data_IF_307006806878
#
_entry.id   IF_307006806878
#
_cell.length_a   1.000
_cell.length_b   1.000
_cell.length_c   1.000
_cell.angle_alpha   90.00
_cell.angle_beta   90.00
_cell.angle_gamma   90.00
#
_symmetry.space_group_name_H-M   'P 1'
#
loop_
_entity.id
_entity.type
_entity.pdbx_description
1 polymer ?
#
# COMPACT_ATOMS: atom_id res chain seq x y z
N UNK A 1 -9.12 24.85 -3.90
CA UNK A 1 -9.86 25.33 -2.90
C UNK A 1 -9.76 24.47 -1.30
N UNK A 2 -9.69 25.03 -0.27
CA UNK A 2 -9.95 24.23 0.92
C UNK A 2 -10.67 24.42 1.88
N UNK A 3 -11.53 23.48 2.07
CA UNK A 3 -13.07 23.54 2.31
C UNK A 3 -13.71 24.47 2.50
N UNK A 4 -13.71 24.33 0.73
CA UNK A 4 -14.67 25.31 0.15
C UNK A 4 -14.42 26.94 -0.08
N UNK A 5 -13.46 27.32 0.72
CA UNK A 5 -12.86 28.72 0.31
C UNK A 5 -11.60 28.67 -0.99
N UNK A 6 -11.34 29.32 -1.27
CA UNK A 6 -10.59 29.83 -2.46
C UNK A 6 -9.10 29.86 -1.48
N UNK A 7 -8.06 29.95 -2.16
CA UNK A 7 -6.64 30.20 -1.31
C UNK A 7 -5.31 30.31 -2.60
N UNK A 8 -5.57 31.56 -2.79
CA UNK A 8 -4.35 31.91 -3.56
C UNK A 8 -3.18 31.41 -3.20
N UNK A 9 -2.08 30.57 -4.22
CA UNK A 9 -1.33 29.80 -3.64
C UNK A 9 -0.38 30.02 -5.03
N UNK A 10 1.08 30.76 -5.07
CA UNK A 10 2.15 30.72 -6.00
C UNK A 10 2.68 29.54 -6.47
N UNK A 11 2.50 28.21 -5.32
CA UNK A 11 3.03 27.04 -5.77
C UNK A 11 2.31 25.83 -5.46
N UNK A 12 1.38 25.01 -5.97
CA UNK A 12 0.53 24.03 -5.20
C UNK A 12 0.88 22.57 -5.36
N UNK A 13 1.44 21.76 -4.48
CA UNK A 13 1.41 20.31 -4.50
C UNK A 13 0.69 19.11 -4.18
N UNK A 14 0.44 18.89 -5.32
CA UNK A 14 -0.53 17.69 -4.91
C UNK A 14 -0.46 16.45 -4.73
N UNK A 15 -0.25 16.19 -2.86
CA UNK A 15 -0.09 15.09 -2.61
C UNK A 15 -0.86 13.95 -1.85
N UNK A 16 -1.66 13.86 -2.88
CA UNK A 16 -2.47 12.40 -2.64
C UNK A 16 -2.14 11.22 -3.49
N UNK A 17 -2.67 10.33 -3.30
CA UNK A 17 -2.87 8.85 -3.92
C UNK A 17 -3.14 9.35 -5.61
N UNK A 18 -2.63 8.91 -6.14
CA UNK A 18 -2.79 8.82 -8.08
C UNK A 18 -4.28 9.10 -8.33
N UNK A 19 -5.48 8.13 -8.15
CA UNK A 19 -6.68 8.46 -8.51
C UNK A 19 -7.32 9.74 -8.05
N UNK A 20 -6.61 10.29 -7.17
CA UNK A 20 -7.32 11.66 -6.51
C UNK A 20 -6.04 12.96 -7.05
N UNK A 21 -5.56 11.84 -7.42
CA UNK A 21 -4.23 13.46 -7.90
C UNK A 21 -4.78 13.62 -9.49
N UNK A 22 -4.60 12.45 -9.84
CA UNK A 22 -5.45 12.58 -11.54
C UNK A 22 -6.75 13.14 -11.92
N UNK A 23 -7.91 13.07 -10.90
CA UNK A 23 -9.24 14.09 -10.84
C UNK A 23 -8.81 15.08 -10.06
N UNK A 24 -8.18 15.58 -9.26
CA UNK A 24 -7.62 17.12 -9.14
C UNK A 24 -7.34 17.58 -9.92
N UNK A 25 -6.38 17.24 -10.98
CA UNK A 25 -5.12 17.82 -12.15
C UNK A 25 -5.55 17.37 -13.18
N UNK A 26 -6.41 16.70 -13.64
CA UNK A 26 -6.62 16.19 -15.20
C UNK A 26 -5.56 15.90 -15.77
N UNK A 27 -4.29 14.94 -15.14
CA UNK A 27 -3.28 14.47 -15.93
C UNK A 27 -3.90 12.98 -15.64
N UNK A 28 -3.76 12.99 -17.61
CA UNK A 28 -4.26 11.31 -18.05
C UNK A 28 -3.42 10.21 -17.40
N UNK A 29 -1.78 10.70 -17.59
CA UNK A 29 -0.82 10.03 -17.29
C UNK A 29 -0.77 9.29 -15.95
N UNK A 30 -1.10 10.32 -15.59
CA UNK A 30 -1.37 9.22 -14.08
C UNK A 30 -1.98 8.30 -13.56
N UNK A 31 -1.54 6.57 -12.85
CA UNK A 31 -1.96 5.10 -13.20
C UNK A 31 -3.47 5.69 -11.79
N UNK A 32 -4.11 5.85 -12.69
CA UNK A 32 -5.59 6.07 -11.81
C UNK A 32 -6.29 4.53 -11.40
N UNK A 33 -6.16 3.75 -12.19
CA UNK A 33 -6.69 1.99 -11.48
C UNK A 33 -5.62 1.28 -10.34
N UNK A 34 -6.55 1.55 -9.07
CA UNK A 34 -6.78 1.14 -8.21
C UNK A 34 -6.74 -0.36 -7.89
N UNK A 35 -5.58 -0.78 -7.03
CA UNK A 35 -5.52 -2.09 -6.79
C UNK A 35 -5.91 -2.53 -4.91
N UNK A 36 -7.09 -2.70 -4.75
CA UNK A 36 -7.76 -2.98 -3.40
C UNK A 36 -6.77 -3.92 -3.09
N UNK A 37 -7.04 -4.24 -1.60
CA UNK A 37 -6.40 -5.01 -0.77
C UNK A 37 -6.81 -5.77 0.62
N UNK A 38 -6.96 -6.90 1.33
CA UNK A 38 -7.50 -7.08 2.46
C UNK A 38 -6.44 -7.23 3.36
N UNK A 39 -6.05 -7.32 4.20
CA UNK A 39 -5.01 -7.19 5.29
C UNK A 39 -5.60 -8.26 6.55
N UNK A 40 -5.59 -9.43 6.67
CA UNK A 40 -6.02 -10.32 7.83
C UNK A 40 -4.70 -10.13 8.83
N UNK A 41 -4.71 -9.76 10.19
CA UNK A 41 -4.17 -9.86 11.23
C UNK A 41 -4.27 -11.02 12.45
N UNK A 42 -3.42 -12.10 12.40
CA UNK A 42 -3.41 -13.89 12.46
C UNK A 42 -2.58 -13.67 13.81
N UNK A 43 -3.03 -13.97 14.73
CA UNK A 43 -2.53 -14.38 16.37
C UNK A 43 -1.93 -16.25 16.58
N UNK A 44 -0.99 -16.48 16.68
CA UNK A 44 -0.69 -17.64 17.14
C UNK A 44 -0.24 -18.39 17.95
N UNK A 45 0.26 -18.48 19.06
CA UNK A 45 0.63 -19.29 20.29
C UNK A 45 2.15 -20.19 19.75
N UNK A 46 1.94 -20.70 18.48
CA UNK A 46 2.84 -21.44 17.78
C UNK A 46 3.64 -20.52 16.90
N UNK A 47 5.02 -20.93 16.85
CA UNK A 47 6.14 -19.64 16.07
C UNK A 47 5.60 -19.78 14.71
N UNK A 48 5.56 -18.86 13.57
CA UNK A 48 5.16 -18.99 12.26
C UNK A 48 6.17 -20.40 11.54
N UNK A 49 7.56 -20.14 12.17
CA UNK A 49 8.49 -20.92 11.49
C UNK A 49 9.55 -20.23 10.29
N UNK A 50 9.33 -18.89 10.04
CA UNK A 50 9.52 -18.35 8.74
C UNK A 50 10.78 -17.22 8.89
N UNK A 51 10.96 -17.02 10.53
CA UNK A 51 11.74 -15.94 11.36
C UNK A 51 11.17 -14.63 10.38
N UNK A 52 12.07 -13.60 10.10
CA UNK A 52 12.05 -12.34 9.63
C UNK A 52 11.38 -12.34 8.57
N UNK A 53 11.52 -13.36 7.46
CA UNK A 53 11.25 -13.35 5.99
C UNK A 53 9.37 -13.43 5.99
N UNK A 54 9.58 -12.46 4.54
CA UNK A 54 7.77 -12.64 3.84
C UNK A 54 8.46 -13.85 3.47
N UNK A 55 6.43 -14.86 3.46
CA UNK A 55 6.99 -15.84 2.67
C UNK A 55 5.36 -15.72 1.26
N UNK A 56 5.60 -16.11 0.31
CA UNK A 56 4.64 -15.43 -0.72
C UNK A 56 4.01 -16.74 -1.28
N UNK A 57 3.16 -16.87 -2.23
CA UNK A 57 2.40 -17.88 -2.61
C UNK A 57 2.96 -18.16 -3.86
N UNK A 58 3.77 -18.61 -4.51
CA UNK A 58 4.67 -18.84 -5.83
C UNK A 58 3.57 -19.75 -6.48
N UNK A 59 2.69 -20.41 -5.94
CA UNK A 59 1.73 -21.61 -6.89
C UNK A 59 0.51 -20.65 -7.74
N UNK A 60 0.28 -19.60 -7.11
CA UNK A 60 -1.39 -18.44 -7.08
C UNK A 60 -2.34 -19.55 -7.24
N UNK A 61 -2.50 -20.04 -6.19
CA UNK A 61 -3.29 -20.96 -5.98
C UNK A 61 -3.98 -20.53 -4.44
N UNK A 62 -3.33 -19.77 -3.56
CA UNK A 62 -3.38 -18.87 -2.33
C UNK A 62 -4.35 -18.05 -2.72
N UNK A 63 -5.71 -17.58 -1.67
CA UNK A 63 -5.75 -16.12 -2.04
C UNK A 63 -5.01 -15.35 -0.88
N UNK A 64 -4.11 -15.86 -0.11
CA UNK A 64 -2.70 -14.60 0.35
C UNK A 64 -1.60 -14.99 -0.56
N UNK A 65 -1.66 -13.67 -1.27
CA UNK A 65 -0.54 -13.54 -1.46
C UNK A 65 0.90 -13.41 -0.91
N UNK A 66 0.76 -12.97 0.35
CA UNK A 66 1.97 -12.78 1.10
C UNK A 66 2.25 -12.96 2.73
N UNK A 67 3.09 -13.00 3.13
CA UNK A 67 2.88 -13.39 5.07
C UNK A 67 3.88 -12.70 5.18
N UNK A 68 3.56 -11.29 6.30
CA UNK A 68 4.75 -10.84 6.72
C UNK A 68 4.78 -11.20 8.50
N UNK A 69 5.77 -11.41 9.27
CA UNK A 69 6.18 -12.19 10.10
C UNK A 69 6.36 -10.72 11.43
N UNK A 70 5.44 -10.35 12.10
CA UNK A 70 5.34 -8.51 12.43
C UNK A 70 6.14 -8.91 13.80
N UNK A 71 5.91 -9.51 14.34
CA UNK A 71 6.54 -9.87 15.72
C UNK A 71 7.73 -10.54 15.84
N UNK A 72 7.70 -11.31 14.49
CA UNK A 72 9.52 -11.68 14.48
C UNK A 72 10.64 -10.42 14.16
N UNK A 73 9.73 -9.51 13.32
CA UNK A 73 10.55 -8.51 13.21
C UNK A 73 10.65 -7.53 14.02
N UNK A 74 9.41 -7.11 14.95
CA UNK A 74 9.82 -6.48 16.30
C UNK A 74 8.76 -7.20 17.34
N UNK A 75 9.66 -7.55 18.15
CA UNK A 75 8.56 -8.64 19.32
C UNK A 75 7.41 -7.41 19.67
N UNK A 76 7.91 -5.91 20.49
CA UNK A 76 6.67 -5.80 20.72
C UNK A 76 5.61 -5.39 20.33
N UNK A 77 4.94 -6.07 18.74
CA UNK A 77 3.94 -6.06 18.02
C UNK A 77 3.15 -7.38 18.78
N UNK A 78 3.47 -8.09 19.84
CA UNK A 78 2.89 -9.39 20.20
C UNK A 78 2.82 -9.33 22.00
N UNK A 79 2.05 -9.63 22.57
CA UNK A 79 2.17 -10.46 23.66
C UNK A 79 2.90 -11.68 23.85
N UNK A 80 3.88 -11.81 25.13
CA UNK A 80 5.03 -12.74 25.29
C UNK A 80 4.53 -13.83 24.92
N UNK A 81 4.80 -14.56 24.58
CA UNK A 81 4.25 -16.07 24.01
C UNK A 81 3.47 -16.15 22.97
N UNK A 82 3.35 -14.99 22.55
CA UNK A 82 2.25 -14.82 21.08
C UNK A 82 2.99 -14.20 19.72
N UNK A 83 2.75 -14.64 18.27
CA UNK A 83 2.96 -14.31 17.18
C UNK A 83 1.96 -13.61 16.55
N UNK A 84 1.88 -12.54 15.72
CA UNK A 84 1.69 -11.90 15.35
C UNK A 84 2.21 -12.00 13.48
N UNK A 85 1.10 -12.16 12.51
CA UNK A 85 1.40 -12.35 11.51
C UNK A 85 0.22 -10.97 10.57
N UNK A 86 0.96 -10.27 9.01
CA UNK A 86 0.04 -9.64 8.26
C UNK A 86 -0.24 -10.78 7.14
N UNK A 87 -1.24 -11.18 7.11
CA UNK A 87 -1.68 -12.05 5.86
C UNK A 87 -2.57 -10.97 4.80
N UNK A 88 -1.98 -11.02 3.56
CA UNK A 88 -2.37 -9.67 2.70
C UNK A 88 -3.21 -10.54 1.36
N UNK A 89 -4.07 -10.44 1.08
CA UNK A 89 -4.73 -10.70 0.26
C UNK A 89 -5.15 -9.25 -1.10
N UNK A 90 -5.21 -9.93 -2.41
CA UNK A 90 -5.18 -9.04 -3.45
C UNK A 90 -6.13 -9.09 -4.19
N UNK A 91 -6.74 -7.67 -4.56
CA UNK A 91 -7.77 -7.43 -5.28
C UNK A 91 -9.78 -7.04 -5.03
N UNK A 92 -10.14 -6.62 -6.10
CA UNK A 92 -11.21 -6.05 -5.37
C UNK A 92 -12.64 -6.98 -5.30
N UNK A 93 -12.58 -8.48 -5.69
CA UNK A 93 -13.55 -9.38 -4.91
C UNK A 93 -13.97 -9.64 -3.53
N UNK A 94 -12.34 -9.57 -2.72
CA UNK A 94 -12.60 -9.47 -1.36
C UNK A 94 -13.01 -8.37 -0.73
N UNK A 95 -13.00 -6.75 -1.68
CA UNK A 95 -14.10 -5.55 -0.72
C UNK A 95 -15.56 -5.68 -0.89
N UNK A 96 -15.65 -6.56 -1.69
CA UNK A 96 -17.29 -6.82 -1.52
C UNK A 96 -17.47 -7.79 -0.24
N UNK A 97 -16.19 -8.81 -0.06
CA UNK A 97 -16.66 -9.58 1.22
C UNK A 97 -16.83 -9.58 2.67
N UNK A 98 -17.30 -10.11 2.88
CA UNK A 98 -17.52 -10.13 4.48
C UNK A 98 -16.28 -10.46 5.36
N UNK A 99 -15.93 -9.49 6.33
CA UNK A 99 -14.76 -9.53 7.01
C UNK A 99 -14.30 -11.14 7.91
N UNK A 100 -15.27 -11.35 8.49
CA UNK A 100 -15.32 -12.81 8.68
C UNK A 100 -15.20 -14.13 8.00
N UNK A 101 -15.66 -14.08 6.48
CA UNK A 101 -15.43 -14.73 5.49
C UNK A 101 -13.58 -14.44 5.03
N UNK A 102 -13.32 -13.55 4.98
CA UNK A 102 -12.29 -12.82 4.88
C UNK A 102 -11.33 -13.43 5.43
N UNK A 103 -11.38 -13.25 6.74
CA UNK A 103 -10.77 -13.55 8.07
C UNK A 103 -10.42 -15.31 7.82
N UNK A 104 -11.27 -16.23 7.80
CA UNK A 104 -11.03 -17.37 7.83
C UNK A 104 -10.60 -18.07 6.70
N UNK A 105 -10.94 -17.63 4.87
CA UNK A 105 -10.00 -17.39 4.22
C UNK A 105 -8.25 -17.38 4.31
N UNK A 106 -8.11 -16.27 4.78
CA UNK A 106 -6.95 -15.81 5.17
C UNK A 106 -6.06 -16.77 6.31
N UNK A 107 -6.86 -17.11 7.13
CA UNK A 107 -6.72 -18.13 8.21
C UNK A 107 -5.80 -19.64 7.64
N UNK A 108 -6.80 -20.07 6.88
CA UNK A 108 -7.06 -21.22 6.37
C UNK A 108 -5.68 -21.43 5.24
N UNK A 109 -5.38 -20.16 4.03
CA UNK A 109 -4.43 -20.08 3.75
C UNK A 109 -3.00 -19.52 4.26
N UNK A 110 -2.77 -19.34 5.41
CA UNK A 110 -2.00 -19.09 6.08
C UNK A 110 -1.14 -20.05 6.75
N UNK A 111 -2.20 -20.87 6.60
CA UNK A 111 -1.73 -22.58 7.79
C UNK A 111 -1.86 -23.51 6.21
N UNK A 112 -2.22 -23.26 5.50
CA UNK A 112 -1.66 -24.28 4.40
C UNK A 112 0.07 -23.80 3.83
N UNK A 113 -0.30 -22.38 3.98
CA UNK A 113 1.23 -22.16 3.22
C UNK A 113 2.75 -22.21 4.38
N UNK A 114 2.53 -22.23 5.44
CA UNK A 114 3.57 -22.44 6.51
C UNK A 114 3.24 -24.02 7.29
N UNK A 115 2.38 -24.45 6.33
CA UNK A 115 2.36 -26.36 6.89
C UNK A 115 2.30 -26.54 7.89
N UNK A 116 0.73 -25.19 8.94
CA UNK A 116 0.50 -25.40 10.30
C UNK A 116 -1.02 -26.02 9.93
N UNK A 117 -2.01 -26.06 11.34
CA UNK A 117 -3.18 -26.19 11.50
C UNK A 117 -4.07 -25.20 11.50
N UNK A 118 -4.90 -24.76 10.77
CA UNK A 118 -5.39 -23.07 11.11
C UNK A 118 -5.94 -23.35 12.39
N UNK A 119 -6.73 -24.45 12.95
CA UNK A 119 -6.93 -23.65 14.44
C UNK A 119 -5.65 -23.23 15.32
N UNK A 120 -4.36 -22.88 15.01
CA UNK A 120 -3.45 -22.26 15.75
C UNK A 120 -3.57 -21.11 15.27
N UNK A 121 -4.48 -20.41 14.70
CA UNK A 121 -4.49 -19.16 14.18
C UNK A 121 -5.86 -18.58 14.45
N UNK A 122 -5.81 -17.38 14.79
CA UNK A 122 -6.85 -16.59 15.39
C UNK A 122 -6.84 -15.40 15.06
N UNK A 123 -7.90 -14.80 14.41
CA UNK A 123 -8.16 -13.74 13.59
C UNK A 123 -7.95 -12.29 14.63
N UNK A 124 -7.53 -11.61 14.43
CA UNK A 124 -7.58 -10.50 15.54
C UNK A 124 -7.91 -9.11 14.96
N UNK A 125 -7.37 -8.67 13.88
CA UNK A 125 -8.35 -7.97 12.80
C UNK A 125 -8.36 -8.26 11.31
N UNK A 126 -9.13 -7.51 10.46
CA UNK A 126 -9.58 -7.53 9.31
C UNK A 126 -9.50 -5.81 8.94
N UNK A 127 -8.37 -5.88 7.80
CA UNK A 127 -8.61 -4.00 6.91
C UNK A 127 -8.42 -4.27 6.01
N UNK A 128 -9.32 -3.75 5.07
CA UNK A 128 -9.88 -3.52 4.10
C UNK A 128 -9.47 -1.80 3.27
N UNK A 129 -8.99 -2.33 1.92
CA UNK A 129 -8.64 -0.90 1.53
C UNK A 129 -8.90 -0.82 0.19
N UNK A 130 -9.64 0.09 -0.21
CA UNK A 130 -9.92 0.03 -1.89
C UNK A 130 -8.77 0.45 -2.79
N UNK A 131 -7.49 1.00 -2.05
CA UNK A 131 -6.36 1.57 -3.02
C UNK A 131 -5.65 0.91 -1.57
N UNK A 132 -4.67 0.25 -2.57
CA UNK A 132 -3.58 -0.08 -1.62
C UNK A 132 -2.16 0.14 -2.68
N UNK A 133 -2.59 0.21 -3.63
CA UNK A 133 -1.35 0.18 -4.93
C UNK A 133 -1.92 0.18 -6.15
N UNK A 134 -1.01 0.86 -7.42
CA UNK A 134 -1.54 1.15 -8.68
C UNK A 134 -0.93 -0.39 -9.29
N UNK A 135 -0.90 -0.77 -10.45
CA UNK A 135 -0.42 -1.93 -11.41
C UNK A 135 0.81 -1.33 -11.75
N UNK A 136 2.18 -2.12 -11.67
CA UNK A 136 2.95 -1.74 -11.74
C UNK A 136 3.50 -2.46 -13.68
N UNK A 137 2.62 -2.52 -14.44
CA UNK A 137 3.11 -3.59 -15.57
C UNK A 137 4.72 -3.27 -16.16
N UNK A 138 5.06 -4.52 -16.95
CA UNK A 138 6.33 -4.09 -18.04
C UNK A 138 6.38 -2.68 -18.12
N UNK A 139 7.45 -2.14 -18.27
CA UNK A 139 7.72 -0.55 -18.90
C UNK A 139 7.01 0.26 -18.40
N UNK A 140 6.17 -0.12 -17.57
CA UNK A 140 5.49 1.36 -16.69
C UNK A 140 6.52 2.41 -16.73
N UNK A 141 7.28 2.30 -15.42
CA UNK A 141 8.09 3.76 -14.91
C UNK A 141 8.86 4.27 -16.36
N UNK A 142 8.81 4.21 -17.81
CA UNK A 142 8.97 5.17 -18.71
C UNK A 142 7.71 5.83 -19.37
N UNK A 143 6.64 5.82 -18.38
CA UNK A 143 5.57 6.41 -18.74
C UNK A 143 4.38 7.09 -17.29
N UNK A 144 5.61 7.10 -16.64
CA UNK A 144 5.13 8.01 -15.15
C UNK A 144 5.23 9.05 -15.54
N UNK A 145 4.29 10.25 -14.57
CA UNK A 145 4.48 11.58 -14.61
C UNK A 145 5.60 11.63 -13.76
N UNK A 146 6.29 13.22 -14.48
CA UNK A 146 7.24 14.01 -13.44
C UNK A 146 6.60 14.51 -12.60
N UNK A 147 7.48 14.62 -11.64
CA UNK A 147 6.97 16.10 -10.37
C UNK A 147 6.28 17.49 -10.75
N UNK A 148 7.52 17.85 -12.14
CA UNK A 148 6.70 19.45 -12.71
C UNK A 148 5.48 18.92 -13.30
N UNK A 149 5.05 19.70 -13.61
CA UNK A 149 3.64 19.46 -14.42
C UNK A 149 3.66 20.14 -15.81
N UNK A 150 2.84 20.00 -16.71
CA UNK A 150 2.61 21.13 -17.78
C UNK A 150 2.15 23.06 -17.24
N UNK A 151 1.30 22.56 -16.19
CA UNK A 151 1.11 23.65 -15.43
C UNK A 151 1.83 24.60 -14.35
N UNK A 152 2.05 26.10 -14.83
CA UNK A 152 3.10 26.20 -14.07
C UNK A 152 2.49 26.86 -12.63
N UNK A 153 3.42 26.90 -11.89
CA UNK A 153 3.12 26.72 -10.24
C UNK A 153 2.43 25.19 -9.58
N UNK A 154 2.18 24.35 -10.90
CA UNK A 154 1.44 22.76 -9.91
C UNK A 154 2.30 21.79 -9.89
N UNK A 155 2.25 21.16 -9.29
CA UNK A 155 3.45 19.95 -8.57
C UNK A 155 2.71 18.90 -8.28
N UNK A 156 3.55 17.43 -8.25
CA UNK A 156 2.55 15.79 -8.29
C UNK A 156 3.60 15.84 -7.04
N UNK A 157 3.73 15.11 -5.62
CA UNK A 157 3.91 14.78 -4.94
C UNK A 157 3.21 13.43 -4.71
N UNK A 158 3.52 12.31 -5.41
CA UNK A 158 2.84 10.75 -5.33
C UNK A 158 3.82 9.67 -5.94
N UNK A 159 3.67 8.56 -5.25
CA UNK A 159 4.14 7.20 -5.82
C UNK A 159 4.03 7.15 -6.98
N UNK A 160 3.09 7.52 -7.62
CA UNK A 160 3.25 7.55 -9.08
C UNK A 160 4.59 8.08 -10.13
N UNK A 161 5.17 9.12 -9.40
CA UNK A 161 5.80 9.34 -10.17
C UNK A 161 7.35 9.17 -9.94
N UNK A 162 7.88 8.02 -9.01
CA UNK A 162 8.79 7.11 -8.90
C UNK A 162 8.38 5.54 -9.09
N UNK A 163 7.86 5.43 -8.04
CA UNK A 163 7.23 3.84 -7.94
C UNK A 163 6.05 3.91 -7.14
N UNK A 164 5.71 2.38 -7.27
CA UNK A 164 4.35 2.51 -6.26
C UNK A 164 5.08 1.66 -4.45
N UNK A 165 5.85 2.54 -4.07
CA UNK A 165 6.30 2.11 -2.52
C UNK A 165 6.17 2.82 -1.77
N UNK A 166 6.62 2.90 -0.29
CA UNK A 166 7.15 4.10 0.28
C UNK A 166 8.21 4.76 0.05
N UNK A 167 9.35 4.14 -0.30
CA UNK A 167 10.44 5.01 -0.78
C UNK A 167 10.29 5.63 -1.63
N UNK A 168 9.33 4.91 -3.07
CA UNK A 168 8.97 5.89 -4.29
C UNK A 168 7.69 7.31 -3.55
N UNK A 169 7.47 7.09 -2.73
CA UNK A 169 6.37 8.03 -2.31
C UNK A 169 7.38 9.14 -1.64
N UNK A 170 8.45 8.82 -0.73
CA UNK A 170 9.62 9.78 0.29
C UNK A 170 10.02 10.63 -0.99
N UNK A 171 10.65 9.89 -2.25
CA UNK A 171 11.42 10.57 -2.88
C UNK A 171 10.73 11.77 -3.66
N UNK A 172 9.64 11.20 -4.23
CA UNK A 172 8.71 12.22 -4.66
C UNK A 172 8.18 13.32 -3.85
N UNK A 173 8.35 13.31 -3.02
CA UNK A 173 7.64 14.01 -1.96
C UNK A 173 9.17 15.19 -1.64
N UNK A 174 10.80 15.05 -1.95
CA UNK A 174 11.80 15.59 -1.56
C UNK A 174 12.12 15.91 -2.74
N UNK A 175 11.43 15.57 -4.41
CA UNK A 175 11.84 16.10 -5.48
C UNK A 175 10.52 17.24 -5.38
N UNK A 176 9.61 17.07 -5.10
CA UNK A 176 8.36 18.14 -4.93
C UNK A 176 9.12 19.40 -4.19
N UNK A 177 9.43 19.10 -2.96
CA UNK A 177 9.94 20.14 -2.59
C UNK A 177 10.88 20.61 -3.27
N UNK A 178 12.25 19.91 -3.83
CA UNK A 178 13.23 20.66 -4.79
C UNK A 178 12.87 21.62 -5.57
N UNK A 179 11.81 21.11 -6.59
CA UNK A 179 11.43 21.92 -7.61
C UNK A 179 10.62 23.22 -7.39
N UNK A 180 9.35 23.29 -6.34
CA UNK A 180 9.21 24.09 -5.97
C UNK A 180 10.31 25.60 -5.65
N UNK A 181 11.37 24.60 -4.55
CA UNK A 181 12.78 25.52 -3.99
C UNK A 181 13.43 26.40 -5.18
N UNK A 182 13.40 25.61 -6.07
CA UNK A 182 14.39 25.85 -7.48
C UNK A 182 13.43 26.99 -8.47
N UNK A 183 12.20 27.03 -8.64
CA UNK A 183 11.54 27.75 -9.33
C UNK A 183 11.19 28.99 -8.64
N UNK A 184 11.33 29.00 -7.03
CA UNK A 184 10.36 30.31 -6.44
C UNK A 184 12.04 30.58 -5.49
N UNK A 185 12.73 30.45 -5.67
CA UNK A 185 14.14 30.87 -5.46
C UNK A 185 14.26 30.82 -3.58
N UNK A 186 13.64 30.01 -2.76
CA UNK A 186 13.69 29.52 -1.77
C UNK A 186 14.94 28.94 -1.09
N UNK A 187 16.17 30.13 -0.62
CA UNK A 187 17.38 29.13 -0.28
C UNK A 187 17.13 28.09 1.52
#
# INVERSE_FOLDING_TARGET
>A
RVNGEERPATAVVVATDPPTAASLTGIDVIPATSVGCVTVYLASTQDPGIGTSLTLDGTGKQPVNHIAPLSSVQRAYAPQGQHLVAAVMLGEALLSGDDDRNGETARQSVATMLGQEAANWRVVDVVSLDYCFWRQTPGIHRRLPDTTTGVQGLYLASDATVDASVNGAIMSGEDAAHAVRMAHGYT
#
